data_IF_581359963035
#
_entry.id   IF_581359963035
#
_cell.length_a   1.000
_cell.length_b   1.000
_cell.length_c   1.000
_cell.angle_alpha   90.00
_cell.angle_beta   90.00
_cell.angle_gamma   90.00
#
_symmetry.space_group_name_H-M   'P 1'
#
loop_
_entity.id
_entity.type
_entity.pdbx_description
1 polymer ?
#
# COMPACT_ATOMS: atom_id res chain seq x y z
N UNK A 1 -7.96 -28.26 12.48
CA UNK A 1 -8.45 -27.26 12.14
C UNK A 1 -8.58 -27.62 10.79
N UNK A 2 -9.56 -28.01 9.43
CA UNK A 2 -9.64 -28.59 8.47
C UNK A 2 -9.82 -27.48 7.73
N UNK A 3 -10.10 -26.11 8.10
CA UNK A 3 -10.62 -24.62 7.44
C UNK A 3 -9.84 -24.45 6.10
N UNK A 4 -8.21 -25.09 5.89
CA UNK A 4 -7.10 -24.58 5.46
C UNK A 4 -6.88 -25.67 3.97
N UNK A 5 -7.80 -26.71 3.92
CA UNK A 5 -7.71 -27.80 2.87
C UNK A 5 -8.52 -26.97 1.76
N UNK A 6 -8.09 -26.54 0.85
CA UNK A 6 -8.67 -26.02 -0.62
C UNK A 6 -8.68 -24.74 -1.14
N UNK A 7 -8.06 -23.73 -0.35
CA UNK A 7 -7.28 -22.35 -1.27
C UNK A 7 -5.69 -23.02 -1.91
N UNK A 8 -6.21 -22.97 -3.15
CA UNK A 8 -5.21 -23.30 -4.34
C UNK A 8 -4.78 -21.78 -3.85
N UNK A 9 -2.82 -21.87 -4.31
CA UNK A 9 -2.68 -20.25 -4.22
C UNK A 9 -2.58 -19.37 -5.24
N UNK A 10 -3.81 -19.05 -6.49
CA UNK A 10 -4.29 -18.70 -7.19
C UNK A 10 -5.05 -17.82 -6.47
N UNK A 11 -6.33 -18.61 -6.01
CA UNK A 11 -7.68 -18.39 -5.37
C UNK A 11 -7.14 -17.68 -4.10
N UNK A 12 -6.27 -17.58 -3.03
CA UNK A 12 -5.57 -16.90 -1.86
C UNK A 12 -5.14 -15.51 -2.27
N UNK A 13 -4.73 -15.47 -3.11
CA UNK A 13 -3.93 -14.30 -3.96
C UNK A 13 -5.45 -13.43 -4.57
N UNK A 14 -6.06 -13.54 -5.42
CA UNK A 14 -7.75 -13.06 -5.94
C UNK A 14 -8.35 -12.70 -4.54
N UNK A 15 -8.47 -13.41 -3.17
CA UNK A 15 -9.45 -13.07 -2.37
C UNK A 15 -8.29 -12.05 -1.43
N UNK A 16 -7.51 -11.94 -1.28
CA UNK A 16 -6.51 -11.07 -1.05
C UNK A 16 -6.27 -9.35 -1.56
N UNK A 17 -6.32 -9.88 -3.17
CA UNK A 17 -6.85 -8.39 -3.96
C UNK A 17 -8.38 -8.05 -3.04
N UNK A 18 -9.58 -9.11 -3.67
CA UNK A 18 -10.86 -8.15 -3.19
C UNK A 18 -10.72 -7.61 -2.14
N UNK A 19 -10.21 -7.95 -0.72
CA UNK A 19 -9.94 -8.05 0.71
C UNK A 19 -9.22 -6.33 0.78
N UNK A 20 -8.63 -6.30 -0.07
CA UNK A 20 -7.41 -5.18 -0.23
C UNK A 20 -8.41 -3.93 -0.78
N UNK A 21 -8.92 -4.28 -1.96
CA UNK A 21 -9.54 -3.08 -2.82
C UNK A 21 -11.01 -2.49 -1.50
N UNK A 22 -11.66 -3.52 -0.80
CA UNK A 22 -12.53 -3.27 0.12
C UNK A 22 -11.93 -2.35 1.20
N UNK A 23 -11.38 -2.63 1.51
CA UNK A 23 -10.59 -1.58 2.45
C UNK A 23 -10.08 -0.44 1.99
N UNK A 24 -9.41 -0.48 1.24
CA UNK A 24 -9.24 0.93 0.31
C UNK A 24 -10.03 1.85 0.20
N UNK A 25 -11.50 1.16 -0.40
CA UNK A 25 -12.78 2.01 -0.53
C UNK A 25 -13.22 2.35 0.86
N UNK A 26 -13.18 1.78 1.69
CA UNK A 26 -13.02 2.20 3.41
C UNK A 26 -12.43 3.29 3.81
N UNK A 27 -11.21 3.27 3.57
CA UNK A 27 -10.43 4.61 3.86
C UNK A 27 -10.61 5.87 2.87
N UNK A 28 -11.85 5.81 1.88
CA UNK A 28 -11.81 6.97 1.10
C UNK A 28 -12.53 7.77 2.00
N UNK A 29 -13.36 7.68 3.07
CA UNK A 29 -13.99 7.90 3.84
C UNK A 29 -13.68 9.45 4.71
N UNK A 30 -11.92 9.83 4.56
CA UNK A 30 -11.31 10.38 4.92
C UNK A 30 -10.00 10.39 4.94
N UNK A 31 -9.77 9.31 4.25
CA UNK A 31 -7.89 8.82 3.72
C UNK A 31 -7.57 9.63 2.12
N UNK A 32 -6.55 9.52 1.93
CA UNK A 32 -6.24 10.19 0.40
C UNK A 32 -4.78 9.21 0.29
N UNK A 33 -4.30 9.79 -1.03
CA UNK A 33 -2.87 9.31 -1.26
C UNK A 33 -2.06 10.54 -0.98
N UNK A 34 -2.28 11.56 -0.60
CA UNK A 34 -1.87 12.30 0.32
C UNK A 34 -0.96 12.14 1.76
N UNK A 35 -2.23 10.92 2.33
CA UNK A 35 -1.94 10.29 3.68
C UNK A 35 -1.28 9.11 3.92
N UNK A 36 -0.40 8.33 2.62
CA UNK A 36 0.21 7.53 2.40
C UNK A 36 1.75 7.75 2.54
N UNK A 37 2.06 8.28 3.50
CA UNK A 37 3.75 8.84 3.94
C UNK A 37 4.29 8.54 4.88
N UNK A 38 5.35 8.35 5.22
CA UNK A 38 6.15 8.03 6.18
C UNK A 38 6.49 9.03 7.09
N UNK A 39 6.65 9.21 8.49
CA UNK A 39 7.29 10.11 9.19
C UNK A 39 8.44 10.71 8.33
N UNK A 40 8.75 12.31 8.63
CA UNK A 40 10.07 12.72 8.06
C UNK A 40 11.25 12.38 8.19
N UNK A 41 11.64 12.11 8.93
CA UNK A 41 12.96 11.21 9.78
C UNK A 41 13.17 10.07 8.93
N UNK A 42 12.05 9.27 8.39
CA UNK A 42 12.44 8.03 7.37
C UNK A 42 12.62 8.61 6.32
N UNK A 43 12.20 9.57 5.65
CA UNK A 43 12.67 9.95 4.53
C UNK A 43 13.59 11.24 4.23
N UNK A 44 14.38 12.09 4.85
CA UNK A 44 15.23 12.86 5.19
C UNK A 44 16.73 12.20 5.30
N UNK A 45 15.95 11.73 6.84
CA UNK A 45 17.33 11.40 7.49
C UNK A 45 17.95 9.88 7.19
N UNK A 46 19.05 10.02 6.94
CA UNK A 46 19.95 8.67 6.15
C UNK A 46 20.12 7.72 7.71
N UNK A 47 19.74 6.56 7.57
CA UNK A 47 19.94 5.64 8.30
C UNK A 47 21.86 5.67 9.34
N UNK A 48 21.66 5.32 10.70
CA UNK A 48 22.85 5.88 10.95
C UNK A 48 24.11 4.84 11.15
N UNK A 49 23.75 3.48 11.11
CA UNK A 49 24.57 2.59 11.52
C UNK A 49 23.54 1.38 10.69
N UNK A 50 24.24 0.01 10.90
CA UNK A 50 23.62 -0.93 9.96
C UNK A 50 23.95 -1.63 8.45
N UNK A 51 23.15 -2.41 8.24
CA UNK A 51 23.63 -2.85 6.66
C UNK A 51 22.54 -1.30 5.76
N UNK A 52 22.06 -0.41 6.40
CA UNK A 52 21.16 0.42 5.31
C UNK A 52 21.85 1.84 6.14
N UNK A 53 22.97 1.58 6.11
CA UNK A 53 23.98 3.15 6.83
C UNK A 53 24.20 3.88 5.84
N UNK A 54 23.96 5.03 5.99
CA UNK A 54 23.67 6.26 4.76
C UNK A 54 22.72 6.43 3.91
N UNK A 55 21.76 5.55 4.13
CA UNK A 55 20.33 4.66 3.24
C UNK A 55 19.40 5.83 3.39
N UNK A 56 18.79 6.79 2.52
CA UNK A 56 17.12 6.96 3.10
C UNK A 56 16.04 6.34 1.87
N UNK A 57 15.02 6.22 2.87
CA UNK A 57 13.78 5.51 2.16
C UNK A 57 13.07 6.38 0.48
N UNK A 58 13.53 5.59 -0.40
CA UNK A 58 13.06 6.23 -1.58
C UNK A 58 11.34 6.04 -1.83
N UNK A 59 10.76 6.23 -0.83
CA UNK A 59 9.16 6.39 -1.20
C UNK A 59 8.78 7.07 -2.16
N UNK A 60 9.04 7.88 -2.96
CA UNK A 60 8.76 9.06 -3.86
C UNK A 60 8.90 8.25 -5.14
N UNK A 61 9.81 7.13 -5.28
CA UNK A 61 10.45 6.11 -6.37
C UNK A 61 9.47 4.99 -6.40
N UNK A 62 9.23 4.47 -5.09
CA UNK A 62 8.58 3.36 -4.71
C UNK A 62 6.73 3.29 -4.62
N UNK A 63 6.32 4.44 -4.37
CA UNK A 63 4.42 4.73 -4.39
C UNK A 63 4.23 4.60 -5.58
N UNK A 64 4.62 5.73 -6.48
CA UNK A 64 3.94 5.96 -7.79
C UNK A 64 3.92 3.96 -8.50
N UNK A 65 5.19 2.87 -8.80
CA UNK A 65 5.55 1.94 -9.13
C UNK A 65 4.19 0.84 -8.20
N UNK A 66 4.07 1.03 -6.88
CA UNK A 66 3.30 0.25 -6.43
C UNK A 66 1.72 0.54 -6.62
N UNK A 67 1.21 1.90 -6.80
CA UNK A 67 -0.09 2.15 -7.22
C UNK A 67 -0.09 1.36 -9.21
N UNK A 68 0.75 1.56 -9.55
CA UNK A 68 0.70 0.85 -10.89
C UNK A 68 0.70 -0.75 -10.86
N UNK A 69 1.24 -1.08 -10.03
CA UNK A 69 0.71 -2.38 -9.93
C UNK A 69 -0.01 -3.10 -8.99
N UNK A 70 -0.98 -1.88 -8.76
CA UNK A 70 -2.18 -2.17 -8.56
C UNK A 70 -3.39 -1.90 -9.10
N UNK A 71 -3.27 -2.12 -10.66
CA UNK A 71 -4.44 -1.66 -10.96
C UNK A 71 -4.35 -0.14 -11.60
N UNK A 72 -3.44 0.63 -11.09
CA UNK A 72 -4.02 2.17 -10.66
C UNK A 72 -4.97 2.89 -10.16
N UNK A 73 -5.24 1.85 -9.14
CA UNK A 73 -5.92 2.30 -8.14
C UNK A 73 -4.99 3.13 -6.89
N UNK A 74 -4.97 4.19 -7.16
CA UNK A 74 -4.63 5.14 -6.20
C UNK A 74 -6.19 4.82 -5.47
N UNK A 75 -5.70 4.94 -3.68
CA UNK A 75 -7.37 5.50 -3.48
C UNK A 75 -7.78 6.57 -3.68
N UNK A 76 -8.21 6.64 -4.80
CA UNK A 76 -8.99 7.39 -5.66
C UNK A 76 -10.39 7.45 -5.27
N UNK A 77 -11.03 8.24 -3.59
CA UNK A 77 -12.13 8.40 -3.52
C UNK A 77 -12.68 9.01 -4.90
N UNK A 78 -13.51 8.27 -5.24
CA UNK A 78 -14.35 8.92 -6.81
C UNK A 78 -14.40 10.31 -6.42
N UNK A 79 -13.56 11.63 -6.93
CA UNK A 79 -14.12 12.90 -7.17
C UNK A 79 -15.36 13.56 -6.75
N UNK A 80 -16.30 13.61 -5.72
CA UNK A 80 -17.21 14.11 -5.28
C UNK A 80 -18.61 13.07 -5.52
N UNK A 81 -18.86 12.00 -4.50
CA UNK A 81 -20.47 12.08 -5.01
C UNK A 81 -21.44 13.32 -4.62
N UNK A 82 -22.06 13.65 -5.63
CA UNK A 82 -22.75 15.50 -5.16
C UNK A 82 -23.18 14.92 -4.07
#
# INVERSE_FOLDING_TARGET
>A
MPLLRGLEVERFVEVGERIWKWNASTNCGGFTGADDTLPERLLKDAAKSGSAEGSVNRLDEMLPEYYQLRGGMRPVCPRGRP
#
